data_IF_989983638408
#
_entry.id   IF_989983638408
#
_cell.length_a   1.000
_cell.length_b   1.000
_cell.length_c   1.000
_cell.angle_alpha   90.00
_cell.angle_beta   90.00
_cell.angle_gamma   90.00
#
_symmetry.space_group_name_H-M   'P 1'
#
loop_
_entity.id
_entity.type
_entity.pdbx_description
1 polymer ?
#
# COMPACT_ATOMS: atom_id res chain seq x y z
N UNK A 1 -1.50 4.95 -45.96
CA UNK A 1 -1.85 6.00 -45.13
C UNK A 1 -1.80 5.31 -43.60
N UNK A 2 -0.87 5.13 -43.03
CA UNK A 2 -0.84 4.66 -41.56
C UNK A 2 -0.74 5.11 -40.79
N UNK A 3 -2.08 5.44 -39.50
CA UNK A 3 -2.13 6.15 -38.67
C UNK A 3 -1.16 5.74 -37.67
N UNK A 4 -0.67 6.61 -37.11
CA UNK A 4 0.00 6.67 -35.64
C UNK A 4 -1.05 7.11 -34.32
N UNK A 5 -1.83 6.27 -33.80
CA UNK A 5 -2.08 6.56 -32.50
C UNK A 5 -1.21 6.29 -31.44
N UNK A 6 -0.26 7.02 -31.34
CA UNK A 6 0.63 7.01 -30.04
C UNK A 6 0.30 7.79 -28.65
N UNK A 7 -0.59 7.04 -28.08
CA UNK A 7 -1.44 7.86 -27.07
C UNK A 7 -0.51 8.86 -25.77
N UNK A 8 -0.26 10.14 -25.86
CA UNK A 8 0.40 11.27 -25.36
C UNK A 8 0.90 11.20 -24.00
N UNK A 9 -0.40 10.10 -23.32
CA UNK A 9 0.25 9.66 -21.96
C UNK A 9 0.88 8.47 -22.19
N UNK A 10 1.51 7.56 -22.93
CA UNK A 10 2.59 6.82 -23.11
C UNK A 10 3.35 7.43 -23.27
N UNK A 11 3.61 8.34 -24.39
CA UNK A 11 4.87 9.05 -24.73
C UNK A 11 5.59 10.58 -23.72
N UNK A 12 4.52 10.69 -22.77
CA UNK A 12 5.35 11.16 -21.26
C UNK A 12 5.55 11.00 -20.44
N UNK A 13 4.63 9.35 -20.15
CA UNK A 13 5.43 8.05 -19.64
C UNK A 13 6.62 7.44 -19.35
N UNK A 14 7.11 7.54 -21.22
CA UNK A 14 7.90 7.04 -21.85
C UNK A 14 9.42 8.13 -21.51
N UNK A 15 9.14 9.32 -22.02
CA UNK A 15 9.93 9.97 -21.78
C UNK A 15 10.75 10.89 -20.11
N UNK A 16 9.34 10.60 -19.47
CA UNK A 16 9.85 10.73 -17.40
C UNK A 16 11.05 9.40 -17.47
N UNK A 17 10.34 8.25 -17.91
CA UNK A 17 11.81 6.49 -17.78
C UNK A 17 13.24 7.07 -18.33
N UNK A 18 12.58 7.53 -19.36
CA UNK A 18 14.32 7.65 -20.15
C UNK A 18 15.20 8.73 -19.83
N UNK A 19 14.38 10.06 -19.43
CA UNK A 19 15.48 10.89 -19.24
C UNK A 19 15.92 10.97 -17.41
N UNK A 20 14.68 10.34 -16.41
CA UNK A 20 15.46 10.73 -15.34
C UNK A 20 16.06 9.41 -14.79
N UNK A 21 16.11 8.32 -14.73
CA UNK A 21 16.68 7.13 -14.76
C UNK A 21 17.95 6.91 -15.57
N UNK A 22 18.46 7.84 -16.56
CA UNK A 22 19.57 7.53 -17.14
C UNK A 22 20.27 8.65 -17.07
N UNK A 23 20.02 9.84 -15.91
CA UNK A 23 21.06 10.27 -15.69
C UNK A 23 22.71 10.08 -14.87
N UNK A 24 23.56 10.41 -15.01
CA UNK A 24 24.63 10.13 -14.07
C UNK A 24 24.02 10.99 -12.62
N UNK A 25 23.11 11.66 -12.65
CA UNK A 25 23.04 12.19 -11.47
C UNK A 25 22.13 11.70 -10.54
N UNK A 26 21.07 10.87 -11.34
CA UNK A 26 20.48 9.88 -10.31
C UNK A 26 21.13 8.58 -9.94
N UNK A 27 21.88 8.29 -10.73
CA UNK A 27 22.86 7.04 -10.32
C UNK A 27 23.71 7.50 -9.12
N UNK A 28 24.02 8.88 -8.69
CA UNK A 28 24.39 9.10 -7.79
C UNK A 28 23.79 9.40 -6.38
N UNK A 29 22.22 9.28 -6.64
CA UNK A 29 21.88 9.23 -5.40
C UNK A 29 21.10 7.71 -5.10
N UNK A 30 22.84 6.94 -5.31
CA UNK A 30 22.77 5.50 -4.73
C UNK A 30 22.38 5.43 -3.40
N UNK A 31 21.60 5.83 -2.55
CA UNK A 31 21.60 5.59 -0.83
C UNK A 31 20.20 4.85 -1.15
N UNK A 32 20.23 3.47 -1.92
CA UNK A 32 19.12 2.77 -1.42
C UNK A 32 17.65 2.75 -1.47
N UNK A 33 17.35 4.04 -1.67
CA UNK A 33 15.77 4.16 -1.78
C UNK A 33 15.71 4.63 -2.98
N UNK A 34 14.69 3.48 -3.65
CA UNK A 34 14.00 4.19 -4.87
C UNK A 34 12.17 4.14 -4.54
N UNK A 35 12.31 5.40 -4.84
CA UNK A 35 10.66 5.95 -4.50
C UNK A 35 10.14 6.13 -5.74
N UNK A 36 8.90 5.67 -5.81
CA UNK A 36 8.06 6.51 -7.05
C UNK A 36 6.24 6.52 -6.41
N UNK A 37 6.05 7.76 -6.91
CA UNK A 37 4.60 8.50 -6.77
C UNK A 37 4.18 8.21 -7.80
N UNK A 38 3.92 6.75 -8.71
CA UNK A 38 3.70 7.25 -10.16
C UNK A 38 2.47 6.24 -9.66
N UNK A 39 0.89 6.22 -10.45
CA UNK A 39 0.05 4.97 -10.48
C UNK A 39 0.73 3.13 -10.54
N UNK A 40 1.90 3.78 -11.27
CA UNK A 40 2.12 2.24 -12.15
C UNK A 40 3.49 1.73 -11.19
N UNK A 41 3.00 0.88 -11.15
CA UNK A 41 4.73 0.08 -10.58
C UNK A 41 5.39 0.12 -10.94
N UNK A 42 6.93 0.84 -11.07
CA UNK A 42 7.79 0.70 -11.75
C UNK A 42 9.13 -0.42 -11.87
N UNK A 43 9.32 -1.05 -12.87
CA UNK A 43 9.95 -2.09 -13.50
C UNK A 43 11.16 -2.37 -12.20
N UNK A 44 11.72 -3.62 -12.01
CA UNK A 44 12.30 -4.16 -11.41
C UNK A 44 13.75 -3.12 -12.01
N UNK A 45 15.24 -3.30 -11.49
CA UNK A 45 16.18 -2.42 -11.66
C UNK A 45 17.58 -3.35 -11.44
N UNK A 46 18.40 -3.54 -12.14
CA UNK A 46 19.35 -4.46 -12.23
C UNK A 46 20.80 -3.46 -11.99
N UNK A 47 21.58 -3.58 -10.95
CA UNK A 47 22.82 -2.65 -10.40
C UNK A 47 23.24 -3.89 -9.79
N UNK A 48 24.64 -3.74 -10.37
CA UNK A 48 25.91 -4.88 -9.90
C UNK A 48 25.45 -6.05 -9.40
N UNK A 49 24.74 -7.07 -10.32
CA UNK A 49 24.52 -8.22 -10.22
C UNK A 49 23.02 -8.44 -9.75
N UNK A 50 22.71 -7.51 -8.80
CA UNK A 50 21.38 -7.47 -7.66
C UNK A 50 20.23 -6.66 -8.60
N UNK A 51 19.26 -7.65 -8.16
CA UNK A 51 17.90 -6.95 -9.20
C UNK A 51 17.39 -6.13 -7.66
N UNK A 52 16.55 -5.49 -8.14
CA UNK A 52 15.84 -4.19 -7.06
C UNK A 52 14.54 -4.10 -7.31
N UNK A 53 13.58 -3.76 -6.52
CA UNK A 53 11.81 -3.66 -6.69
C UNK A 53 11.84 -2.10 -5.90
N UNK A 54 11.97 -0.95 -6.95
CA UNK A 54 11.34 0.01 -6.30
C UNK A 54 10.22 -0.28 -5.56
N UNK A 55 9.93 0.66 -4.62
CA UNK A 55 8.58 0.96 -3.90
C UNK A 55 7.73 2.04 -4.45
N UNK A 56 6.19 1.69 -4.61
CA UNK A 56 5.62 3.08 -4.86
C UNK A 56 5.08 3.35 -3.54
N UNK A 57 5.03 4.40 -3.60
CA UNK A 57 4.38 5.22 -2.75
C UNK A 57 3.03 5.80 -2.90
N UNK A 58 2.32 4.96 -2.36
CA UNK A 58 0.86 5.26 -2.99
C UNK A 58 -0.29 5.15 -1.48
N UNK A 59 -1.47 5.75 -1.14
CA UNK A 59 -2.28 5.61 -0.67
C UNK A 59 -2.95 4.85 -0.37
N UNK A 60 -2.76 3.86 -0.86
CA UNK A 60 -3.84 2.54 -1.15
C UNK A 60 -3.40 1.37 0.36
N UNK A 61 -2.05 1.89 0.68
CA UNK A 61 -1.58 1.15 2.07
C UNK A 61 -1.56 1.66 3.37
N UNK A 62 -2.96 2.93 3.18
CA UNK A 62 -3.49 3.81 3.82
C UNK A 62 -5.11 3.90 4.10
N UNK A 63 -5.57 4.00 3.16
CA UNK A 63 -6.86 4.81 3.17
C UNK A 63 -7.53 3.80 3.52
N UNK A 64 -7.71 2.37 2.35
CA UNK A 64 -8.56 1.02 2.96
C UNK A 64 -8.91 0.66 4.31
N UNK A 65 -7.52 0.58 4.79
CA UNK A 65 -7.10 -0.40 5.99
C UNK A 65 -8.32 0.94 7.11
N UNK A 66 -7.55 2.45 6.85
CA UNK A 66 -7.91 3.22 8.20
C UNK A 66 -9.62 2.91 7.91
N UNK A 67 -10.62 3.32 6.61
CA UNK A 67 -11.60 3.06 6.43
C UNK A 67 -12.26 2.30 7.07
N UNK A 68 -11.79 0.67 6.77
CA UNK A 68 -12.21 -0.35 7.61
C UNK A 68 -12.32 -0.20 8.90
N UNK A 69 -11.14 0.24 9.76
CA UNK A 69 -11.17 0.27 11.11
C UNK A 69 -12.41 1.10 11.23
N UNK A 70 -12.69 2.51 10.78
CA UNK A 70 -13.27 3.48 11.43
C UNK A 70 -15.11 2.62 11.08
N UNK A 71 -15.06 2.48 10.41
CA UNK A 71 -16.29 1.74 9.30
C UNK A 71 -16.51 0.91 10.66
N UNK A 72 -15.34 0.05 11.66
CA UNK A 72 -16.15 -1.46 12.56
C UNK A 72 -16.07 -0.65 14.19
N UNK A 73 -15.27 0.25 14.09
CA UNK A 73 -14.72 0.53 15.44
C UNK A 73 -15.93 1.92 16.00
N UNK A 74 -16.65 2.38 14.40
CA UNK A 74 -17.16 4.00 14.75
C UNK A 74 -16.96 5.02 15.67
N UNK A 75 -15.65 5.52 15.32
CA UNK A 75 -15.35 6.45 16.41
C UNK A 75 -15.74 7.71 16.01
N UNK A 76 -15.66 8.59 17.33
CA UNK A 76 -16.68 10.05 16.42
C UNK A 76 -15.38 10.73 15.66
N UNK A 77 -14.43 10.59 16.19
CA UNK A 77 -13.59 11.60 15.30
C UNK A 77 -12.42 10.73 14.64
N UNK A 78 -11.65 11.01 13.44
CA UNK A 78 -10.38 10.41 12.92
C UNK A 78 -9.22 11.18 13.65
N UNK A 79 -8.07 11.02 13.96
CA UNK A 79 -7.24 11.59 14.55
C UNK A 79 -6.00 11.06 13.83
N UNK A 80 -4.89 12.71 14.04
CA UNK A 80 -3.64 11.95 13.13
C UNK A 80 -2.45 10.78 13.69
N UNK A 81 -3.37 10.42 15.33
CA UNK A 81 -2.90 9.13 15.67
C UNK A 81 -2.99 7.99 15.47
N UNK A 82 -3.84 8.10 14.18
CA UNK A 82 -4.78 6.66 13.61
C UNK A 82 -4.11 6.40 12.37
N UNK A 83 -3.39 7.61 11.82
CA UNK A 83 -2.86 7.89 10.69
C UNK A 83 -1.11 7.35 10.94
N UNK A 84 -0.98 7.72 11.88
CA UNK A 84 0.53 7.25 12.57
C UNK A 84 0.56 5.82 12.98
N UNK A 85 -0.44 5.19 13.29
CA UNK A 85 -0.76 3.78 13.77
C UNK A 85 -0.65 2.87 12.32
N UNK A 86 -1.35 3.51 11.67
CA UNK A 86 -1.30 3.06 10.15
C UNK A 86 -0.41 2.79 9.10
N UNK A 87 0.46 3.83 9.63
CA UNK A 87 1.74 3.73 8.90
C UNK A 87 2.99 3.15 9.33
N UNK A 88 2.82 3.32 10.75
CA UNK A 88 4.01 2.08 11.42
C UNK A 88 3.33 0.60 11.04
N UNK A 89 2.08 0.41 11.25
CA UNK A 89 1.60 -1.46 10.97
C UNK A 89 1.83 -1.32 9.81
N UNK A 90 1.51 -0.24 8.91
CA UNK A 90 2.18 -1.08 7.10
C UNK A 90 3.74 -0.98 7.05
N UNK A 91 4.91 -0.26 7.70
CA UNK A 91 6.07 -0.31 7.50
C UNK A 91 6.38 -1.45 8.26
N UNK A 92 6.06 -1.97 9.23
CA UNK A 92 5.93 -3.59 10.35
C UNK A 92 5.81 -4.52 9.64
N UNK A 93 5.40 -4.52 8.00
CA UNK A 93 4.80 -5.96 7.41
C UNK A 93 5.87 -5.55 6.42
N UNK A 94 6.89 -4.78 6.08
CA UNK A 94 8.23 -4.82 5.48
C UNK A 94 9.79 -5.45 6.29
N UNK A 95 9.64 -6.41 5.96
CA UNK A 95 10.47 -7.71 6.89
C UNK A 95 11.56 -7.27 6.67
N UNK A 96 13.01 -8.12 7.21
CA UNK A 96 14.46 -7.54 6.53
C UNK A 96 15.18 -7.94 5.00
N UNK A 97 14.43 -9.23 4.79
CA UNK A 97 14.21 -9.60 3.71
C UNK A 97 14.26 -8.73 2.60
N UNK A 98 12.70 -8.28 2.99
CA UNK A 98 12.02 -7.56 1.81
C UNK A 98 12.77 -5.97 1.57
N UNK A 99 13.54 -5.81 3.07
CA UNK A 99 14.52 -4.39 2.81
C UNK A 99 15.67 -4.99 2.34
N UNK A 100 16.67 -5.62 2.14
CA UNK A 100 17.66 -6.64 1.74
C UNK A 100 17.16 -6.25 -0.10
N UNK A 101 15.99 -6.10 -0.25
CA UNK A 101 15.85 -6.17 -1.95
C UNK A 101 15.31 -5.01 -2.35
N UNK A 102 15.86 -4.15 -1.37
CA UNK A 102 15.67 -2.15 -1.57
C UNK A 102 13.94 -1.96 -1.53
N UNK A 103 12.87 -2.93 -0.96
CA UNK A 103 11.56 -2.61 -0.46
C UNK A 103 11.05 -2.02 0.85
N UNK A 104 10.56 -1.01 0.14
CA UNK A 104 9.81 0.23 1.03
C UNK A 104 8.63 -0.17 1.66
N UNK A 105 7.71 -0.85 0.79
CA UNK A 105 6.15 -0.54 1.02
C UNK A 105 6.22 -2.67 0.80
N UNK A 106 5.22 -3.36 1.45
CA UNK A 106 4.87 -4.29 1.34
C UNK A 106 4.43 -5.09 -0.18
N UNK A 107 4.36 -6.32 -0.30
CA UNK A 107 3.88 -6.85 -1.38
C UNK A 107 2.16 -5.93 -2.20
N UNK A 108 2.48 -5.74 -3.35
CA UNK A 108 0.68 -5.32 -3.83
C UNK A 108 0.04 -6.82 -3.84
N UNK A 109 0.71 -7.91 -4.17
CA UNK A 109 -0.05 -9.34 -4.37
C UNK A 109 -0.67 -9.71 -3.17
N UNK A 110 -0.30 -9.31 -2.07
CA UNK A 110 -1.08 -9.35 -0.88
C UNK A 110 -1.64 -8.62 -0.03
N UNK A 111 -2.20 -7.44 -1.18
CA UNK A 111 -2.85 -6.44 -0.55
C UNK A 111 -3.80 -6.27 0.40
N UNK A 112 -4.78 -7.21 0.70
CA UNK A 112 -5.91 -7.77 1.31
C UNK A 112 -5.32 -8.03 2.59
N UNK A 113 -4.52 -8.86 2.35
CA UNK A 113 -4.03 -9.26 3.62
C UNK A 113 -3.24 -8.06 4.64
N UNK A 114 -2.41 -7.07 3.48
CA UNK A 114 -1.86 -5.90 4.09
C UNK A 114 -2.81 -5.12 5.03
N UNK A 115 -4.02 -4.97 3.87
CA UNK A 115 -5.04 -4.11 4.71
C UNK A 115 -6.02 -4.54 5.73
N UNK A 116 -6.03 -5.55 6.14
CA UNK A 116 -6.75 -6.11 6.75
C UNK A 116 -5.30 -6.22 8.67
N UNK A 117 -4.73 -6.35 7.99
CA UNK A 117 -3.18 -6.13 9.54
C UNK A 117 -3.45 -5.01 9.83
N UNK A 118 -2.97 -3.98 8.91
CA UNK A 118 -3.08 -2.57 8.79
C UNK A 118 -4.69 -1.78 9.70
N UNK A 119 -5.42 -2.42 9.43
CA UNK A 119 -6.99 -2.14 10.08
C UNK A 119 -6.97 -2.62 11.57
N UNK A 120 -6.60 -3.57 11.80
CA UNK A 120 -6.66 -4.22 12.96
C UNK A 120 -5.80 -3.72 14.25
N UNK A 121 -4.52 -3.06 13.59
CA UNK A 121 -3.21 -2.48 14.22
C UNK A 121 -3.85 -0.54 14.40
N UNK A 122 -4.93 -0.22 13.90
CA UNK A 122 -5.69 1.05 13.64
C UNK A 122 -6.55 0.75 15.00
N UNK A 123 -7.27 -0.82 14.55
CA UNK A 123 -8.65 -0.37 14.76
C UNK A 123 -8.76 -0.99 17.31
N UNK A 124 -7.11 -1.72 16.99
CA UNK A 124 -6.60 -2.23 18.48
C UNK A 124 -6.44 -0.33 18.97
N UNK A 125 -5.58 0.36 18.22
CA UNK A 125 -5.31 1.76 18.64
C UNK A 125 -6.43 2.13 19.11
N UNK A 126 -7.59 2.39 18.39
CA UNK A 126 -9.02 3.22 18.76
C UNK A 126 -9.47 2.73 19.60
N UNK A 127 -9.80 1.12 20.19
CA UNK A 127 -9.81 0.74 21.55
C UNK A 127 -8.91 1.23 22.49
N UNK A 128 -7.83 0.72 22.15
CA UNK A 128 -6.78 1.14 23.79
C UNK A 128 -6.57 2.52 24.01
N UNK A 129 -7.33 3.43 23.47
CA UNK A 129 -7.63 4.76 23.31
C UNK A 129 -8.90 5.58 23.91
N UNK A 130 -9.96 4.47 24.04
CA UNK A 130 -11.15 4.72 24.39
C UNK A 130 -11.95 5.32 23.00
N UNK A 131 -11.52 5.57 22.37
CA UNK A 131 -12.42 5.93 21.24
C UNK A 131 -13.18 5.44 20.27
N UNK A 132 -13.78 4.02 20.56
CA UNK A 132 -14.29 3.10 19.94
C UNK A 132 -15.81 3.57 20.33
N UNK A 133 -16.68 3.55 19.55
CA UNK A 133 -18.51 3.71 19.40
C UNK A 133 -18.74 2.24 19.62
N UNK A 134 -18.62 1.43 19.69
CA UNK A 134 -18.59 -0.17 19.94
C UNK A 134 -18.09 -0.88 20.75
N UNK A 135 -18.48 -1.85 21.85
CA UNK A 135 -17.63 -2.92 22.21
C UNK A 135 -16.34 -3.70 21.88
N UNK A 136 -15.48 -3.79 22.46
CA UNK A 136 -14.46 -4.60 21.78
C UNK A 136 -14.35 -5.86 22.00
N UNK A 137 -14.24 -6.26 20.31
CA UNK A 137 -14.32 -8.03 20.33
C UNK A 137 -13.15 -8.36 20.69
N UNK A 138 -13.02 -9.75 21.18
CA UNK A 138 -12.31 -10.87 21.75
C UNK A 138 -10.90 -10.92 20.91
N UNK A 139 -11.17 -11.09 19.38
CA UNK A 139 -10.59 -10.82 18.25
C UNK A 139 -11.06 -10.32 17.00
N UNK A 140 -10.09 -8.57 17.26
CA UNK A 140 -10.48 -7.83 16.64
C UNK A 140 -10.10 -8.20 14.98
N UNK A 141 -9.22 -8.91 14.83
CA UNK A 141 -8.51 -9.43 13.37
C UNK A 141 -9.81 -10.14 12.53
N UNK A 142 -10.30 -11.34 13.24
CA UNK A 142 -11.10 -12.20 13.14
C UNK A 142 -12.52 -11.43 12.57
N UNK A 143 -12.90 -10.38 13.81
CA UNK A 143 -14.09 -9.58 13.31
C UNK A 143 -14.02 -8.87 12.38
N UNK A 144 -12.78 -8.46 11.90
CA UNK A 144 -12.54 -7.27 10.52
C UNK A 144 -12.57 -8.18 9.42
N UNK A 145 -12.45 -9.44 9.03
CA UNK A 145 -12.34 -10.31 8.50
C UNK A 145 -13.24 -10.51 7.99
N UNK A 146 -14.42 -10.56 8.81
CA UNK A 146 -15.82 -10.97 8.80
C UNK A 146 -16.56 -9.84 7.93
N UNK A 147 -16.65 -8.61 8.25
CA UNK A 147 -16.70 -7.86 7.54
C UNK A 147 -16.43 -6.87 6.80
N UNK A 148 -15.18 -7.46 5.66
CA UNK A 148 -14.85 -8.04 4.20
C UNK A 148 -15.75 -8.18 3.24
N UNK A 149 -15.99 -7.49 2.03
CA UNK A 149 -16.22 -8.46 1.25
C UNK A 149 -15.69 -9.40 0.58
N UNK A 150 -16.82 -10.32 0.36
CA UNK A 150 -16.15 -11.35 -0.28
C UNK A 150 -17.41 -10.99 -2.01
N UNK A 151 -16.23 -11.36 -2.90
CA UNK A 151 -16.68 -11.03 -4.72
C UNK A 151 -17.28 -12.30 -5.16
N UNK A 152 -18.43 -12.78 -4.45
CA UNK A 152 -18.78 -14.07 -4.86
C UNK A 152 -20.16 -14.16 -5.18
N UNK A 153 -20.74 -14.11 -6.64
CA UNK A 153 -22.06 -14.39 -7.01
C UNK A 153 -22.80 -15.20 -5.83
N UNK A 154 -24.43 -14.85 -5.62
CA UNK A 154 -25.32 -15.27 -5.15
C UNK A 154 -25.80 -16.70 -5.86
N UNK A 155 -25.95 -18.23 -5.67
CA UNK A 155 -26.66 -19.49 -6.18
C UNK A 155 -27.58 -18.55 -6.88
N UNK A 156 -27.82 -18.85 -8.14
CA UNK A 156 -29.01 -18.43 -8.95
C UNK A 156 -30.34 -19.34 -8.29
N UNK A 157 -30.98 -18.38 -7.97
CA UNK A 157 -32.44 -18.82 -7.21
C UNK A 157 -33.33 -19.64 -8.25
N UNK A 158 -33.49 -20.89 -7.94
CA UNK A 158 -33.92 -22.10 -8.41
C UNK A 158 -36.06 -21.00 -8.34
#
# INVERSE_FOLDING_TARGET
MCRLNLDLAQLQNHLLRTRLLSSPHVQLLQSWLILSISPVQSQPVRSDGQTYHPGQANNFYIFPAIGLAVYATKPKRITDAMFIAAARASADQVGPDLRGKGMLFPSQANILETEITTAARVAEHIFDHGEAGVERPDDIRAWLEALTYAPAYPAPSR
#
